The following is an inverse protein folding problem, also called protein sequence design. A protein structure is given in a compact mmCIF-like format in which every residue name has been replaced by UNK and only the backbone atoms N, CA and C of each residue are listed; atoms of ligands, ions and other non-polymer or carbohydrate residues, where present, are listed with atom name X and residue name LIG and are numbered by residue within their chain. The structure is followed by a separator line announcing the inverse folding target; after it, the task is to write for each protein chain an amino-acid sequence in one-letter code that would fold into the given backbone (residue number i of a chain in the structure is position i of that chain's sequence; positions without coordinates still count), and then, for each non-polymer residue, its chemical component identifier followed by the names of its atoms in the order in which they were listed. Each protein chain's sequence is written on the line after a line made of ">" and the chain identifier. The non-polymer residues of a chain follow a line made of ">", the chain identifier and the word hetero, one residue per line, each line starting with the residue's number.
data_IF_027072668859
#
_entry.id   IF_027072668859
#
_cell.length_a   1.000
_cell.length_b   1.000
_cell.length_c   1.000
_cell.angle_alpha   90.00
_cell.angle_beta   90.00
_cell.angle_gamma   90.00
#
_symmetry.space_group_name_H-M   'P 1'
#
loop_
_entity.id
_entity.type
_entity.pdbx_description
1 polymer ?
#
# COMPACT_ATOMS: atom_id res chain seq x y z
N UNK A 1 -11.41 0.35 -20.89
CA UNK A 1 -10.53 1.83 -20.98
C UNK A 1 -9.17 0.95 -20.91
N UNK A 2 -8.29 1.34 -22.07
CA UNK A 2 -7.08 0.60 -22.28
C UNK A 2 -5.77 1.86 -21.50
N UNK A 3 -5.77 1.37 -20.08
CA UNK A 3 -4.46 2.81 -19.17
C UNK A 3 -3.16 2.88 -20.70
N UNK A 4 -2.84 3.96 -20.75
CA UNK A 4 -1.33 4.43 -21.40
C UNK A 4 -0.53 4.27 -20.53
N UNK A 5 0.88 4.07 -20.72
CA UNK A 5 1.68 3.98 -20.05
C UNK A 5 2.12 5.18 -19.45
N UNK A 6 1.82 6.53 -20.04
CA UNK A 6 1.92 7.40 -18.98
C UNK A 6 0.78 7.45 -17.76
N UNK A 7 -0.43 6.82 -17.96
CA UNK A 7 -1.95 6.80 -16.86
C UNK A 7 -0.94 5.62 -15.85
N UNK A 8 0.13 4.70 -16.29
CA UNK A 8 0.05 3.81 -15.62
C UNK A 8 1.45 3.91 -14.42
N UNK A 9 2.35 4.75 -15.27
CA UNK A 9 3.38 5.85 -14.40
C UNK A 9 3.22 6.22 -13.49
N UNK A 10 2.17 7.21 -13.89
CA UNK A 10 1.13 7.84 -12.74
C UNK A 10 1.10 7.10 -11.63
N UNK A 11 0.32 5.92 -11.83
CA UNK A 11 -0.55 5.14 -11.13
C UNK A 11 1.20 4.48 -10.04
N UNK A 12 2.11 4.13 -10.42
CA UNK A 12 3.01 3.72 -9.29
C UNK A 12 3.55 5.17 -8.61
N UNK A 13 3.66 5.77 -9.25
CA UNK A 13 3.86 7.26 -8.23
C UNK A 13 2.32 7.59 -7.36
N UNK A 14 1.54 7.91 -7.31
CA UNK A 14 0.27 7.47 -7.15
C UNK A 14 0.88 6.76 -5.81
N UNK A 15 0.88 5.01 -6.00
CA UNK A 15 0.76 3.95 -4.73
C UNK A 15 1.72 4.47 -3.89
N UNK A 16 3.26 5.06 -4.71
CA UNK A 16 4.17 5.05 -3.57
C UNK A 16 3.88 6.61 -2.67
N UNK A 17 3.33 7.21 -3.25
CA UNK A 17 2.80 8.68 -2.45
C UNK A 17 1.55 8.27 -1.59
N UNK A 18 1.06 7.35 -1.76
CA UNK A 18 -0.01 6.86 -0.85
C UNK A 18 0.36 5.76 0.65
N UNK A 19 1.44 4.99 0.38
CA UNK A 19 2.22 4.45 0.98
C UNK A 19 2.98 5.71 2.16
N UNK A 20 3.35 7.18 1.34
CA UNK A 20 4.21 8.01 2.48
C UNK A 20 3.16 8.68 3.32
N UNK A 21 1.83 8.76 2.95
CA UNK A 21 0.92 9.19 3.82
C UNK A 21 0.62 8.80 5.30
N UNK A 22 1.59 7.27 5.40
CA UNK A 22 1.46 6.64 6.71
C UNK A 22 2.97 7.73 7.66
N UNK A 23 3.51 8.45 7.10
CA UNK A 23 3.82 9.98 7.96
C UNK A 23 3.48 10.99 8.50
N UNK A 24 2.37 11.03 7.76
CA UNK A 24 1.44 11.86 8.41
C UNK A 24 0.19 11.53 9.20
N UNK A 25 -0.12 10.32 8.90
CA UNK A 25 -1.04 9.72 9.63
C UNK A 25 -0.40 8.98 11.46
N UNK A 26 0.68 8.75 11.18
CA UNK A 26 2.23 8.59 12.41
C UNK A 26 2.47 9.35 13.12
N UNK A 27 2.54 11.00 12.64
CA UNK A 27 3.06 11.71 13.12
C UNK A 27 4.49 11.40 13.14
N UNK A 28 5.37 11.08 12.02
CA UNK A 28 6.30 10.90 11.53
C UNK A 28 6.85 9.81 12.78
N UNK A 29 6.11 8.60 12.80
CA UNK A 29 6.45 7.03 13.61
C UNK A 29 6.54 7.83 15.07
N UNK A 30 5.72 8.79 15.75
CA UNK A 30 5.98 9.53 17.02
C UNK A 30 4.30 9.08 17.99
N UNK A 31 3.83 9.02 16.85
CA UNK A 31 2.23 8.04 17.41
C UNK A 31 2.19 6.56 17.77
N UNK A 32 1.99 6.78 19.25
CA UNK A 32 2.29 5.45 20.03
C UNK A 32 0.70 4.38 19.67
N UNK A 33 -0.37 5.28 19.29
CA UNK A 33 -1.64 4.28 18.89
C UNK A 33 -1.75 3.82 17.55
N UNK A 34 -1.22 4.07 16.84
CA UNK A 34 -0.76 3.06 15.55
C UNK A 34 -0.51 1.89 15.88
N UNK A 35 0.90 1.63 16.32
CA UNK A 35 1.44 0.37 17.09
C UNK A 35 0.96 -0.52 18.02
N UNK A 36 -0.37 0.53 18.94
CA UNK A 36 -0.12 -0.42 20.38
C UNK A 36 -1.39 -1.30 19.62
N UNK A 37 -2.68 -0.89 18.41
CA UNK A 37 -3.57 -1.59 18.21
C UNK A 37 -3.28 -2.89 17.00
N UNK A 38 -2.17 -2.64 16.30
CA UNK A 38 -1.19 -3.75 15.56
C UNK A 38 0.08 -3.54 15.69
N UNK A 39 1.05 -4.43 16.89
CA UNK A 39 1.85 -3.76 17.12
C UNK A 39 2.90 -5.31 16.30
N UNK A 40 2.75 -5.84 15.55
CA UNK A 40 3.30 -6.61 14.46
C UNK A 40 3.78 -6.20 13.02
N UNK A 41 2.41 -5.85 12.56
CA UNK A 41 2.69 -5.61 11.20
C UNK A 41 2.35 -3.45 11.01
N UNK A 42 1.87 -2.69 12.37
CA UNK A 42 2.14 -1.47 12.17
C UNK A 42 2.34 -1.11 13.45
N UNK A 43 3.69 -1.77 13.48
CA UNK A 43 5.05 -1.58 14.53
C UNK A 43 5.63 -0.66 13.61
N UNK A 44 6.91 0.20 14.32
CA UNK A 44 7.70 1.42 13.87
C UNK A 44 8.60 0.99 12.71
N UNK A 45 8.86 -0.31 12.65
CA UNK A 45 9.75 -0.97 11.79
C UNK A 45 8.70 -1.36 10.24
N UNK A 46 7.60 -2.07 10.47
CA UNK A 46 6.62 -1.66 9.85
C UNK A 46 5.52 -0.68 9.10
N UNK A 47 5.73 0.56 9.71
CA UNK A 47 5.55 1.41 8.87
C UNK A 47 6.88 2.22 8.47
N UNK A 48 8.14 2.11 8.47
CA UNK A 48 8.80 2.22 7.89
C UNK A 48 9.17 1.48 6.80
N UNK A 49 8.53 0.11 6.58
CA UNK A 49 8.58 -0.71 5.21
C UNK A 49 7.99 -0.37 4.65
N UNK A 50 6.71 0.37 4.97
CA UNK A 50 5.27 0.95 3.74
C UNK A 50 6.20 2.16 3.23
N UNK A 51 7.09 3.21 4.00
CA UNK A 51 7.42 4.11 3.35
C UNK A 51 9.00 3.30 2.09
N UNK A 52 9.72 2.75 2.62
CA UNK A 52 9.96 1.97 1.70
C UNK A 52 9.47 1.60 0.57
N UNK A 53 8.54 0.67 0.89
CA UNK A 53 7.80 -0.29 -0.52
C UNK A 53 7.15 1.42 -1.65
N UNK A 54 7.11 2.57 -0.82
CA UNK A 54 6.40 3.39 -1.53
C UNK A 54 7.71 4.04 -2.48
N UNK A 55 8.61 3.81 -1.84
CA UNK A 55 9.54 4.76 -2.81
C UNK A 55 10.69 3.44 -4.09
N UNK A 56 10.16 2.05 -3.66
CA UNK A 56 10.33 0.83 -4.85
C UNK A 56 9.35 1.45 -5.59
N UNK A 57 8.23 1.40 -5.39
CA UNK A 57 7.05 2.01 -6.67
C UNK A 57 7.30 3.46 -7.58
N UNK A 58 8.06 3.98 -6.73
CA UNK A 58 8.44 5.16 -7.56
C UNK A 58 9.58 5.20 -8.33
N UNK A 59 10.54 4.34 -7.69
CA UNK A 59 11.99 4.52 -8.55
C UNK A 59 11.58 3.75 -9.82
N UNK A 60 10.31 2.30 -9.76
CA UNK A 60 10.64 1.69 -11.15
C UNK A 60 9.37 2.35 -11.87
N UNK A 61 8.90 3.62 -11.52
CA UNK A 61 7.23 4.06 -12.37
C UNK A 61 7.80 4.83 -13.43
N UNK A 62 9.03 4.55 -14.44
CA UNK A 62 9.60 4.62 -15.78
C UNK A 62 9.72 3.76 -16.48
N UNK A 63 10.51 2.38 -15.67
CA UNK A 63 10.63 1.40 -16.20
C UNK A 63 9.56 -0.26 -15.57
N UNK A 64 8.98 0.26 -15.48
CA UNK A 64 8.29 -0.74 -14.92
C UNK A 64 7.98 -1.80 -15.74
N UNK A 65 7.92 -1.57 -17.07
CA UNK A 65 7.97 -2.52 -18.09
C UNK A 65 9.04 -3.63 -18.17
N UNK A 66 10.64 -2.85 -17.75
CA UNK A 66 11.34 -4.37 -17.76
C UNK A 66 11.42 -4.66 -16.59
N UNK A 67 10.71 -4.88 -15.30
CA UNK A 67 10.93 -5.45 -14.54
C UNK A 67 9.59 -6.27 -13.99
N UNK A 68 8.96 -5.99 -14.73
CA UNK A 68 7.22 -7.05 -14.71
C UNK A 68 7.14 -8.45 -13.60
N UNK A 69 8.00 -9.02 -13.12
CA UNK A 69 8.10 -9.91 -11.66
C UNK A 69 8.31 -8.87 -10.55
N UNK A 70 8.89 -7.76 -10.55
CA UNK A 70 8.82 -6.98 -9.70
C UNK A 70 7.59 -6.45 -9.68
N UNK A 71 6.97 -5.81 -10.13
CA UNK A 71 5.09 -5.78 -10.43
C UNK A 71 4.13 -6.65 -9.87
N UNK A 72 4.53 -7.88 -10.13
CA UNK A 72 4.12 -9.39 -9.69
C UNK A 72 4.05 -9.06 -7.51
N UNK A 73 5.38 -8.75 -7.32
CA UNK A 73 5.49 -8.55 -6.21
C UNK A 73 4.42 -8.28 -5.44
N UNK A 74 5.03 -6.57 -6.23
CA UNK A 74 3.96 -5.46 -5.67
C UNK A 74 2.81 -6.11 -5.30
N UNK A 75 2.50 -6.48 -6.37
CA UNK A 75 0.75 -6.99 -6.08
C UNK A 75 0.80 -7.82 -4.77
N UNK A 76 1.30 -8.82 -4.59
CA UNK A 76 1.66 -9.61 -3.54
C UNK A 76 1.43 -9.37 -2.22
N UNK A 77 2.71 -8.07 -2.48
CA UNK A 77 2.93 -7.06 -1.09
C UNK A 77 1.44 -6.47 -0.79
N UNK A 78 0.91 -5.97 -1.55
CA UNK A 78 -0.71 -5.15 -1.26
C UNK A 78 -1.26 -6.35 -1.03
N UNK A 79 -1.69 -7.48 -1.73
CA UNK A 79 -2.61 -8.62 -1.07
C UNK A 79 -2.23 -8.72 -0.19
N UNK A 80 -0.78 -8.62 0.91
CA UNK A 80 -0.57 -9.21 2.21
C UNK A 80 -1.17 -8.19 3.15
N UNK A 81 -1.44 -6.74 3.06
CA UNK A 81 -1.36 -5.57 3.94
C UNK A 81 -3.16 -5.81 3.79
N UNK A 82 -3.66 -5.82 2.69
CA UNK A 82 -5.40 -5.60 2.49
C UNK A 82 -5.84 -7.10 3.46
N UNK A 83 -5.40 -8.01 3.42
CA UNK A 83 -5.73 -9.24 3.61
C UNK A 83 -5.38 -8.94 5.27
N UNK A 84 -4.00 -8.81 5.79
CA UNK A 84 -3.87 -8.35 7.26
C UNK A 84 -5.11 -7.36 8.00
N UNK A 85 -5.49 -5.90 6.35
CA UNK A 85 -6.27 -4.69 7.16
C UNK A 85 -7.89 -6.11 7.79
N UNK A 86 -8.12 -6.79 6.40
CA UNK A 86 -9.54 -7.02 6.32
C UNK A 86 -9.87 -7.98 7.99
N UNK A 87 -8.76 -8.59 8.16
CA UNK A 87 -8.39 -9.82 9.61
C UNK A 87 -8.56 -8.64 10.35
N UNK A 88 -7.81 -7.70 10.59
CA UNK A 88 -8.23 -6.97 11.51
C UNK A 88 -9.38 -6.00 11.90
N UNK A 89 -9.52 -5.88 10.84
CA UNK A 89 -10.99 -5.30 11.03
C UNK A 89 -12.67 -6.08 11.39
N UNK A 90 -12.41 -7.57 11.07
CA UNK A 90 -13.20 -8.84 11.51
C UNK A 90 -13.05 -8.52 13.02
N UNK A 91 -11.82 -8.35 13.45
CA UNK A 91 -11.46 -8.86 14.85
C UNK A 91 -11.05 -7.79 16.03
N UNK A 92 -11.45 -6.28 15.44
CA UNK A 92 -10.89 -5.32 15.93
C UNK A 92 -12.01 -4.31 15.65
N UNK A 93 -12.43 -3.23 16.64
CA UNK A 93 -13.43 -2.23 16.08
C UNK A 93 -12.63 -0.81 16.24
N UNK A 94 -12.55 -0.18 15.12
CA UNK A 94 -11.71 1.07 14.72
C UNK A 94 -12.72 2.22 15.56
N UNK A 95 -13.55 2.34 15.61
CA UNK A 95 -14.33 3.16 16.56
C UNK A 95 -13.32 3.31 17.70
N UNK A 96 -12.77 2.07 18.72
CA UNK A 96 -11.95 2.15 19.70
C UNK A 96 -10.39 2.98 19.40
N UNK A 97 -10.35 2.83 18.20
CA UNK A 97 -9.01 3.25 17.96
C UNK A 97 -9.05 5.33 17.66
N UNK A 98 -10.10 5.82 16.99
CA UNK A 98 -10.59 6.89 17.04
C UNK A 98 -11.36 7.33 18.22
N UNK A 99 -11.62 6.94 19.31
CA UNK A 99 -11.50 7.64 20.96
C UNK A 99 -9.74 7.72 21.55
N UNK A 100 -8.49 6.87 21.23
CA UNK A 100 -7.24 7.24 21.88
C UNK A 100 -7.00 8.17 20.52
N UNK A 101 -6.67 8.18 18.83
CA UNK A 101 -6.06 9.06 18.44
C UNK A 101 -7.23 9.01 16.84
N UNK A 102 -7.86 10.45 16.22
CA UNK A 102 -8.49 10.79 15.02
C UNK A 102 -7.08 10.66 13.69
N UNK A 103 -6.15 10.64 13.87
CA UNK A 103 -4.99 10.01 12.73
C UNK A 103 -5.27 8.62 12.95
N UNK A 104 -4.74 8.17 13.79
CA UNK A 104 -4.65 6.70 13.86
C UNK A 104 -6.11 5.53 13.30
N UNK A 105 -7.36 6.31 14.43
CA UNK A 105 -8.89 6.24 13.85
C UNK A 105 -8.44 5.87 11.72
N UNK A 106 -8.35 7.12 11.37
CA UNK A 106 -8.63 7.61 9.81
C UNK A 106 -7.57 6.70 8.92
N UNK A 107 -6.10 6.31 10.12
CA UNK A 107 -5.28 5.57 9.06
C UNK A 107 -5.93 4.15 9.03
N UNK A 108 -6.18 3.52 10.10
CA UNK A 108 -6.84 2.29 10.07
C UNK A 108 -8.11 2.20 9.27
N UNK A 109 -8.77 3.41 9.32
CA UNK A 109 -10.14 2.82 8.24
C UNK A 109 -9.76 2.72 6.85
N UNK A 110 -9.07 3.75 6.54
CA UNK A 110 -8.04 4.02 4.93
C UNK A 110 -7.31 3.00 4.01
N UNK A 111 -6.63 2.89 5.01
CA UNK A 111 -5.37 2.16 4.28
C UNK A 111 -5.37 0.75 3.94
N UNK A 112 -5.94 -0.59 4.33
CA UNK A 112 -6.57 -1.54 3.50
C UNK A 112 -7.59 -1.22 2.36
N UNK A 113 -8.25 -0.43 2.27
CA UNK A 113 -9.09 0.16 1.35
C UNK A 113 -7.57 0.83 -0.78
N UNK A 114 -7.15 1.33 0.70
CA UNK A 114 -5.70 2.02 -0.47
C UNK A 114 -4.98 0.74 -1.03
N UNK A 115 -4.72 -0.66 -0.24
CA UNK A 115 -4.04 -1.45 -0.31
C UNK A 115 -5.17 -2.32 -1.34
N UNK A 116 -5.65 -2.69 -1.23
CA UNK A 116 -6.78 -3.14 -2.36
C UNK A 116 -6.99 -2.79 -3.50
N UNK A 117 -6.86 -1.72 -3.86
CA UNK A 117 -7.29 -0.73 -4.74
C UNK A 117 -6.02 -1.01 -5.80
N UNK A 118 -4.79 -0.71 -5.17
CA UNK A 118 -3.45 -0.99 -5.41
C UNK A 118 -3.02 -2.19 -6.04
N UNK A 119 -3.41 -3.44 -5.06
CA UNK A 119 -3.11 -4.63 -5.64
C UNK A 119 -3.69 -4.88 -6.88
N UNK A 120 -5.36 -4.21 -7.28
CA UNK A 120 -6.00 -4.86 -8.48
C UNK A 120 -4.89 -3.99 -9.41
N UNK A 121 -4.39 -2.67 -9.23
CA UNK A 121 -3.82 -1.83 -10.13
C UNK A 121 -2.24 -2.67 -10.50
N UNK A 122 -1.71 -3.26 -9.60
CA UNK A 122 -0.04 -4.23 -9.84
C UNK A 122 -1.07 -5.49 -10.38
N UNK A 123 -1.74 -5.81 -9.88
CA UNK A 123 -2.12 -7.32 -10.64
C UNK A 123 -2.14 -6.99 -12.17
N UNK A 124 -3.50 -6.34 -12.53
CA UNK A 124 -4.09 -5.42 -13.94
C UNK A 124 -2.35 -5.44 -14.88
N UNK A 125 -1.51 -4.53 -14.00
CA UNK A 125 -0.46 -4.17 -14.99
C UNK A 125 0.80 -5.23 -15.48
N UNK A 126 1.01 -5.97 -14.14
CA UNK A 126 1.42 -7.54 -14.37
C UNK A 126 0.94 -8.16 -15.62
N UNK A 127 -0.28 -8.64 -15.51
CA UNK A 127 -1.13 -9.34 -16.48
C UNK A 127 -0.92 -8.89 -17.94
N UNK A 128 -0.94 -7.80 -18.19
CA UNK A 128 -0.75 -7.01 -19.13
C UNK A 128 0.77 -6.63 -20.00
N UNK A 129 1.63 -6.98 -18.32
CA UNK A 129 3.22 -7.24 -19.04
C UNK A 129 3.66 -8.36 -19.47
N UNK A 130 2.73 -9.57 -18.71
CA UNK A 130 2.91 -10.80 -19.27
C UNK A 130 2.73 -10.97 -20.92
N UNK A 131 1.42 -10.45 -21.12
CA UNK A 131 0.86 -11.01 -22.16
C UNK A 131 1.13 -10.02 -23.36
N UNK A 132 2.16 -9.07 -23.28
CA UNK A 132 2.82 -8.20 -24.48
C UNK A 132 4.04 -8.56 -24.40
N UNK A 133 4.87 -10.27 -23.80
CA UNK A 133 6.32 -10.73 -24.18
C UNK A 133 5.60 -11.94 -24.44
N UNK A 134 4.59 -12.49 -24.58
CA UNK A 134 4.17 -13.26 -25.15
C UNK A 134 3.45 -13.47 -26.68
N UNK A 135 3.61 -12.52 -27.24
CA UNK A 135 3.12 -12.13 -28.44
C UNK A 135 3.98 -10.77 -29.00
#
# INVERSE_FOLDING_TARGET
>A
MMLTTKTISKGFVTAGLMNMAVLVFSRFFTNPVIPEFDPVVMSNFGLLMIVVWGLAYISVAKNYHQVKWLVGVFAIEKLIYGFIWIKWMLNNNVSDVFEKDIMAGIFYSVYGVNDWIFFIFFSFVFIRLIKSVNS
#
